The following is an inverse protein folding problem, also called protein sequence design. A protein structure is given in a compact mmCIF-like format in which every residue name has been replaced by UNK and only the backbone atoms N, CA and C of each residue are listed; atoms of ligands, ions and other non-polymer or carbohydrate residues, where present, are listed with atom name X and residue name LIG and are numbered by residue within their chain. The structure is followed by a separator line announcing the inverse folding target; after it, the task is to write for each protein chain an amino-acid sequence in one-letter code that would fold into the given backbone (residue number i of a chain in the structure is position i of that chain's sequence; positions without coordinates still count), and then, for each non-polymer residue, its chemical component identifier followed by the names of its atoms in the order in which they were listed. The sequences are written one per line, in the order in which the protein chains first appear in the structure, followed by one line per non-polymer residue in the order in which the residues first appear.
data_IF_173244611956
#
_entry.id   IF_173244611956
#
_cell.length_a   1.000
_cell.length_b   1.000
_cell.length_c   1.000
_cell.angle_alpha   90.00
_cell.angle_beta   90.00
_cell.angle_gamma   90.00
#
_symmetry.space_group_name_H-M   'P 1'
#
loop_
_entity.id
_entity.type
_entity.pdbx_description
1 polymer ?
#
# COMPACT_ATOMS: atom_id res chain seq x y z
N UNK A 1 53.32 42.14 8.58
CA UNK A 1 51.98 42.21 7.33
C UNK A 1 51.19 40.94 8.01
N UNK A 2 50.31 40.47 7.95
CA UNK A 2 49.11 41.83 6.92
C UNK A 2 47.90 41.59 7.86
N UNK A 3 47.34 42.58 8.16
CA UNK A 3 45.99 42.86 8.98
C UNK A 3 44.71 42.80 7.60
N UNK A 4 44.12 41.36 7.54
CA UNK A 4 43.06 40.78 6.86
C UNK A 4 42.62 39.59 8.00
N UNK A 5 41.92 39.66 8.34
CA UNK A 5 41.00 38.50 8.37
C UNK A 5 40.42 38.12 7.31
N UNK A 6 40.54 37.03 6.35
CA UNK A 6 40.44 36.41 5.25
C UNK A 6 39.20 35.81 5.63
N UNK A 7 38.17 36.45 5.42
CA UNK A 7 36.57 35.55 5.39
C UNK A 7 36.65 34.63 4.02
N UNK A 8 36.99 33.65 4.51
CA UNK A 8 37.74 32.23 3.53
C UNK A 8 36.06 31.50 3.16
N UNK A 9 35.38 31.94 2.18
CA UNK A 9 34.51 31.14 1.76
C UNK A 9 34.39 29.81 2.16
N UNK A 10 33.89 29.13 2.77
CA UNK A 10 34.06 27.73 3.20
C UNK A 10 33.26 27.26 2.01
N UNK A 11 34.32 26.24 1.43
CA UNK A 11 33.14 25.34 0.02
C UNK A 11 32.62 24.17 1.09
N UNK A 12 32.10 23.99 1.83
CA UNK A 12 31.43 23.56 2.68
C UNK A 12 30.29 23.13 2.44
N UNK A 13 29.69 22.40 2.12
CA UNK A 13 28.23 22.13 1.90
C UNK A 13 27.62 21.53 0.41
N UNK A 14 28.05 20.44 -0.09
CA UNK A 14 27.79 19.54 -0.97
C UNK A 14 27.24 18.51 -0.34
N UNK A 15 25.37 18.29 -0.96
CA UNK A 15 24.25 17.02 -0.69
C UNK A 15 24.17 16.61 -1.81
N UNK A 16 23.61 15.34 -1.68
CA UNK A 16 22.88 14.73 -2.60
C UNK A 16 21.52 14.90 -2.84
N UNK A 17 20.50 15.52 -3.75
CA UNK A 17 19.17 14.62 -3.87
C UNK A 17 18.69 13.84 -2.97
N UNK A 18 17.19 13.40 -2.37
CA UNK A 18 17.23 11.98 -1.62
C UNK A 18 16.66 11.24 -2.80
N UNK A 19 17.11 10.12 -2.67
CA UNK A 19 16.42 9.19 -3.02
C UNK A 19 15.09 7.82 -3.01
N UNK A 20 14.72 8.46 -1.99
CA UNK A 20 12.89 8.10 -2.31
C UNK A 20 13.11 6.66 -1.68
N UNK A 21 14.30 6.24 -1.14
CA UNK A 21 13.86 4.83 -0.95
C UNK A 21 13.35 3.95 0.58
N UNK A 22 13.38 2.78 0.90
CA UNK A 22 12.43 2.00 2.04
C UNK A 22 11.23 2.04 1.33
N UNK A 23 10.60 0.87 2.32
CA UNK A 23 9.31 0.34 2.20
C UNK A 23 7.96 1.25 1.52
N UNK A 24 7.24 0.67 0.19
CA UNK A 24 6.37 1.22 -0.22
C UNK A 24 4.86 0.61 0.04
N UNK A 25 5.22 -1.21 0.63
CA UNK A 25 3.99 -1.49 0.33
C UNK A 25 4.60 -2.39 1.81
N UNK A 26 3.34 -2.32 3.03
CA UNK A 26 3.71 -2.95 4.07
C UNK A 26 3.20 -4.00 4.81
N UNK A 27 3.00 -4.51 5.78
CA UNK A 27 2.60 -6.01 5.84
C UNK A 27 1.21 -6.05 6.08
N UNK A 28 0.51 -7.06 5.37
CA UNK A 28 -1.43 -7.05 4.95
C UNK A 28 -1.79 -6.21 4.24
N UNK A 29 -0.59 -5.07 3.14
CA UNK A 29 -1.54 -4.65 2.31
C UNK A 29 -1.25 -5.60 1.34
N UNK A 30 -2.39 -5.42 0.19
CA UNK A 30 -3.04 -5.66 -1.16
C UNK A 30 -1.69 -5.28 -2.13
N UNK A 31 -1.02 -6.01 -2.52
CA UNK A 31 0.37 -6.11 -3.72
C UNK A 31 -0.75 -6.37 -5.24
N UNK A 32 -0.45 -5.45 -5.99
CA UNK A 32 -0.66 -6.13 -7.59
C UNK A 32 0.83 -6.73 -8.15
N UNK A 33 0.62 -7.60 -9.21
CA UNK A 33 1.90 -7.87 -10.15
C UNK A 33 2.32 -7.04 -10.25
N UNK A 34 3.51 -6.68 -10.43
CA UNK A 34 4.81 -5.58 -10.80
C UNK A 34 4.59 -4.91 -9.40
N UNK A 35 3.95 -4.63 -8.71
CA UNK A 35 3.79 -3.64 -7.92
C UNK A 35 5.56 -3.70 -6.64
N UNK A 36 6.31 -2.67 -6.87
CA UNK A 36 7.23 -2.53 -5.78
C UNK A 36 6.90 -2.67 -4.33
N UNK A 37 7.71 -3.36 -3.65
CA UNK A 37 7.60 -3.48 -2.50
C UNK A 37 8.41 -2.98 -1.24
N UNK A 38 9.63 -2.96 -1.65
CA UNK A 38 10.59 -2.22 -1.04
C UNK A 38 11.45 -1.48 -1.89
N UNK A 39 11.96 -0.30 -2.48
CA UNK A 39 13.54 0.29 -2.32
C UNK A 39 14.79 0.27 -1.47
N UNK A 40 15.37 -0.54 -1.39
CA UNK A 40 16.96 -0.63 -0.99
C UNK A 40 18.51 -0.21 -1.84
N UNK A 41 18.86 -0.04 -0.84
CA UNK A 41 20.22 -0.18 -1.23
C UNK A 41 21.04 -1.61 -0.65
N UNK A 42 21.58 -2.50 -1.50
CA UNK A 42 21.75 -3.92 -0.61
C UNK A 42 20.65 -4.59 -0.14
N UNK A 43 20.69 -6.34 0.36
CA UNK A 43 19.95 -6.46 -0.06
C UNK A 43 19.38 -6.61 1.47
N UNK A 44 19.11 -5.82 2.14
CA UNK A 44 18.49 -5.84 3.60
C UNK A 44 17.38 -6.80 4.04
N UNK A 45 16.66 -6.65 2.81
CA UNK A 45 15.02 -7.25 3.00
C UNK A 45 15.14 -8.65 2.00
N UNK A 46 15.49 -10.08 1.99
CA UNK A 46 15.20 -10.86 0.98
C UNK A 46 14.38 -11.10 0.35
N UNK A 47 14.08 -11.66 -0.84
CA UNK A 47 13.15 -11.61 -1.91
C UNK A 47 12.56 -13.42 -0.78
N UNK A 48 11.25 -13.36 -0.64
CA UNK A 48 10.58 -14.86 -0.09
C UNK A 48 9.92 -15.67 -1.42
N UNK A 49 8.34 -15.56 -1.29
CA UNK A 49 7.44 -16.08 -2.00
C UNK A 49 6.91 -15.09 -3.11
N UNK A 50 7.09 -16.07 -4.20
CA UNK A 50 6.43 -14.88 -5.56
C UNK A 50 6.72 -13.22 -5.34
N UNK A 51 8.02 -13.09 -4.68
CA UNK A 51 8.56 -11.70 -4.83
C UNK A 51 10.25 -11.97 -5.97
N UNK A 52 10.54 -11.17 -6.53
CA UNK A 52 11.65 -10.99 -7.25
C UNK A 52 12.62 -10.14 -7.07
N UNK A 53 13.81 -10.07 -6.79
CA UNK A 53 14.60 -8.98 -6.91
C UNK A 53 15.47 -8.14 -8.18
N UNK A 54 14.99 -7.27 -8.02
CA UNK A 54 15.58 -5.94 -9.64
C UNK A 54 17.30 -5.76 -9.58
N UNK A 55 17.53 -5.09 -10.50
CA UNK A 55 19.08 -5.06 -10.60
C UNK A 55 19.64 -3.95 -9.79
N UNK A 56 18.55 -3.21 -8.96
CA UNK A 56 18.70 -2.38 -8.46
C UNK A 56 18.76 -2.40 -6.72
N UNK A 57 18.44 -3.76 -6.63
CA UNK A 57 17.98 -4.74 -5.18
C UNK A 57 16.18 -4.36 -4.72
N UNK A 58 15.87 -3.56 -6.01
CA UNK A 58 14.38 -3.16 -5.78
C UNK A 58 13.12 -4.65 -5.48
N UNK A 59 12.60 -4.72 -4.41
CA UNK A 59 11.49 -6.27 -4.61
C UNK A 59 10.49 -5.32 -4.72
N UNK A 60 9.88 -6.61 -6.05
CA UNK A 60 8.80 -6.43 -6.45
C UNK A 60 7.53 -7.56 -6.31
N UNK A 61 6.41 -7.93 -6.48
CA UNK A 61 5.22 -8.78 -6.10
C UNK A 61 5.49 -9.29 -7.73
N UNK A 62 6.05 -10.59 -7.96
CA UNK A 62 5.03 -11.58 -9.09
C UNK A 62 3.90 -12.03 -9.48
N UNK A 63 2.95 -12.11 -7.94
CA UNK A 63 1.73 -12.27 -8.15
C UNK A 63 0.63 -11.38 -7.54
N UNK A 64 -0.37 -10.65 -7.67
CA UNK A 64 -1.13 -10.08 -6.66
C UNK A 64 -1.57 -11.33 -5.49
N UNK A 65 -1.16 -10.19 -3.98
CA UNK A 65 -1.79 -10.83 -3.11
C UNK A 65 -1.58 -10.17 -1.72
N UNK A 66 -1.14 -10.71 -0.85
CA UNK A 66 -1.21 -9.82 0.74
C UNK A 66 0.15 -9.77 1.03
N UNK A 67 1.00 -8.71 1.22
CA UNK A 67 2.23 -8.73 1.84
C UNK A 67 2.48 -9.20 3.01
N UNK A 68 4.10 -9.99 3.35
CA UNK A 68 4.32 -10.74 4.42
C UNK A 68 5.43 -10.46 4.58
N UNK A 69 5.66 -10.15 5.83
CA UNK A 69 7.45 -9.72 6.46
C UNK A 69 7.71 -11.01 7.37
N UNK A 70 8.46 -11.41 7.13
CA UNK A 70 8.97 -12.81 8.24
C UNK A 70 10.63 -12.84 8.15
N UNK A 71 11.13 -13.12 9.09
CA UNK A 71 12.61 -13.37 9.86
C UNK A 71 12.59 -14.84 9.31
N UNK A 72 14.51 -15.14 8.93
CA UNK A 72 14.40 -16.45 9.14
C UNK A 72 15.60 -16.49 8.98
N UNK A 73 16.60 -16.98 9.29
CA UNK A 73 17.91 -17.42 9.38
C UNK A 73 18.72 -17.86 8.22
N UNK A 74 19.98 -16.99 7.87
CA UNK A 74 20.49 -17.18 6.19
C UNK A 74 21.77 -18.08 7.04
N UNK A 75 22.13 -18.50 6.28
CA UNK A 75 23.95 -19.00 6.12
C UNK A 75 24.70 -17.95 5.59
N UNK A 76 25.66 -16.97 6.24
CA UNK A 76 25.95 -15.97 5.58
C UNK A 76 27.47 -16.40 4.70
N UNK A 77 28.11 -15.86 3.94
CA UNK A 77 29.44 -16.48 3.30
C UNK A 77 30.59 -16.72 3.98
N UNK A 78 30.03 -16.01 5.33
CA UNK A 78 30.90 -16.48 6.90
C UNK A 78 30.79 -17.34 7.45
N UNK A 79 30.04 -18.85 6.65
CA UNK A 79 29.26 -19.86 7.18
C UNK A 79 28.12 -19.81 8.78
N UNK A 80 28.28 -18.41 9.42
CA UNK A 80 27.38 -18.13 10.11
C UNK A 80 26.12 -17.80 10.09
N UNK A 81 24.69 -18.23 10.56
CA UNK A 81 23.61 -18.23 10.66
C UNK A 81 23.07 -17.02 10.81
N UNK A 82 23.03 -15.61 10.37
CA UNK A 82 22.34 -14.81 10.45
C UNK A 82 20.79 -14.22 10.67
N UNK A 83 20.26 -13.65 11.48
CA UNK A 83 18.46 -13.41 11.64
C UNK A 83 18.98 -12.44 10.06
N UNK A 84 17.49 -12.82 9.46
CA UNK A 84 17.39 -11.89 7.58
C UNK A 84 15.94 -11.87 7.58
N UNK A 85 15.87 -10.21 7.48
CA UNK A 85 14.27 -10.07 6.69
C UNK A 85 13.98 -10.68 5.45
N UNK A 86 12.91 -11.69 5.36
CA UNK A 86 12.24 -11.97 4.55
C UNK A 86 10.79 -11.56 4.07
N UNK A 87 10.49 -11.33 2.25
CA UNK A 87 9.72 -10.68 2.34
C UNK A 87 8.49 -11.50 0.90
N UNK A 88 7.18 -12.11 1.46
CA UNK A 88 6.70 -12.71 0.42
C UNK A 88 5.32 -12.09 -0.07
N UNK A 89 4.76 -12.59 -0.62
CA UNK A 89 3.58 -12.30 -1.41
C UNK A 89 2.63 -13.13 -1.10
N UNK A 90 1.37 -13.46 -0.55
CA UNK A 90 0.38 -14.67 -0.25
C UNK A 90 -0.75 -14.34 -1.08
N UNK A 91 -1.53 -14.97 -1.97
CA UNK A 91 -2.90 -14.47 -2.62
C UNK A 91 -3.69 -15.00 -1.73
N UNK A 92 -5.21 -13.92 -1.70
CA UNK A 92 -5.83 -14.44 -0.65
C UNK A 92 -6.63 -16.05 -1.35
N UNK A 93 -6.52 -16.68 -0.51
CA UNK A 93 -7.47 -17.87 -0.45
C UNK A 93 -8.85 -17.82 -0.97
N UNK A 94 -9.16 -18.77 -1.65
CA UNK A 94 -10.67 -19.07 -2.38
C UNK A 94 -11.79 -18.95 -1.26
N UNK A 95 -11.60 -19.52 -0.69
CA UNK A 95 -12.54 -19.34 0.79
C UNK A 95 -12.32 -17.73 1.23
N UNK A 96 -11.49 -17.64 1.73
CA UNK A 96 -11.95 -16.02 2.11
C UNK A 96 -12.22 -15.19 1.32
N UNK A 97 -11.87 -15.28 -0.42
CA UNK A 97 -12.50 -14.61 -1.20
C UNK A 97 -13.98 -14.47 -1.65
N UNK A 98 -14.71 -15.69 -1.09
CA UNK A 98 -15.73 -15.91 -1.64
C UNK A 98 -16.81 -15.67 -0.40
N UNK A 99 -16.14 -15.44 1.20
CA UNK A 99 -16.97 -14.92 2.21
C UNK A 99 -16.81 -13.53 1.65
N UNK A 100 -15.59 -12.56 1.75
CA UNK A 100 -15.80 -11.17 1.37
C UNK A 100 -16.72 -10.60 0.11
N UNK A 101 -16.77 -11.75 -0.71
CA UNK A 101 -17.76 -11.30 -1.41
C UNK A 101 -19.01 -11.14 -1.55
N UNK A 102 -19.60 -12.45 -0.89
CA UNK A 102 -21.11 -12.53 -0.08
C UNK A 102 -21.07 -11.25 1.13
N UNK A 103 -20.46 -10.72 1.66
CA UNK A 103 -20.04 -9.73 2.73
C UNK A 103 -20.95 -8.30 2.16
N UNK A 104 -19.81 -8.15 0.86
CA UNK A 104 -20.08 -7.06 0.00
C UNK A 104 -21.30 -6.83 -0.86
N UNK A 105 -21.75 -7.93 -1.22
CA UNK A 105 -22.99 -7.82 -1.75
C UNK A 105 -24.55 -7.93 -0.91
N UNK A 106 -24.12 -8.82 -0.04
CA UNK A 106 -24.83 -8.23 1.36
C UNK A 106 -25.11 -6.62 1.86
N UNK A 107 -24.32 -5.90 1.86
CA UNK A 107 -24.18 -4.46 1.83
C UNK A 107 -24.53 -3.64 0.56
N UNK A 108 -24.34 -4.31 0.10
CA UNK A 108 -25.11 -3.54 -1.72
C UNK A 108 -26.50 -3.30 -2.05
N UNK A 109 -27.10 -4.34 -1.60
CA UNK A 109 -28.44 -4.74 -1.52
C UNK A 109 -29.11 -4.22 -0.33
N UNK A 110 -28.32 -3.65 0.64
CA UNK A 110 -28.94 -3.29 1.67
C UNK A 110 -28.62 -1.68 1.34
N UNK A 111 -27.89 -1.30 0.61
CA UNK A 111 -27.45 0.40 0.25
C UNK A 111 -28.49 0.22 -0.94
N UNK A 112 -28.97 -0.54 -1.77
CA UNK A 112 -29.77 -0.74 -2.84
C UNK A 112 -31.66 -0.65 -2.10
N UNK A 113 -32.03 -1.21 -1.10
CA UNK A 113 -33.10 -1.18 -0.26
C UNK A 113 -33.55 0.10 0.29
N UNK A 114 -31.95 0.81 1.04
CA UNK A 114 -31.84 1.77 1.20
C UNK A 114 -32.62 2.93 0.67
N UNK A 115 -31.65 2.96 -0.90
CA UNK A 115 -31.80 4.00 -1.87
C UNK A 115 -33.45 4.05 -2.40
N UNK A 116 -34.12 3.23 -2.39
CA UNK A 116 -35.68 2.99 -3.01
C UNK A 116 -36.44 3.41 -1.84
N UNK A 117 -36.20 2.96 -0.72
CA UNK A 117 -36.92 3.68 0.81
C UNK A 117 -36.99 5.27 0.73
N UNK A 118 -35.62 5.74 0.25
CA UNK A 118 -35.76 7.28 0.28
C UNK A 118 -36.01 7.61 -0.56
N UNK A 119 -36.42 7.22 -2.05
CA UNK A 119 -36.69 7.84 -3.23
C UNK A 119 -38.11 7.65 -2.79
N UNK A 120 -39.27 6.69 -2.46
CA UNK A 120 -40.24 6.51 -2.80
C UNK A 120 -40.91 7.97 -1.32
N UNK A 121 -40.37 7.83 0.07
CA UNK A 121 -40.71 8.68 0.66
C UNK A 121 -40.56 10.15 0.50
N UNK A 122 -39.46 10.87 -1.00
CA UNK A 122 -39.37 11.70 -1.37
C UNK A 122 -40.66 12.10 -2.35
N UNK A 123 -41.07 10.89 -3.14
CA UNK A 123 -42.04 10.96 -4.38
C UNK A 123 -43.32 11.38 -3.74
N UNK A 124 -43.66 10.97 -2.45
CA UNK A 124 -44.41 11.15 -1.35
C UNK A 124 -44.82 12.79 -0.92
N UNK A 125 -43.88 13.13 0.12
CA UNK A 125 -43.13 14.68 -0.11
C UNK A 125 -43.72 15.51 -1.45
N UNK A 126 -43.04 14.62 -2.68
CA UNK A 126 -43.02 16.15 -3.36
C UNK A 126 -45.31 15.70 -3.97
N UNK A 127 -45.82 14.97 -4.14
CA UNK A 127 -46.83 14.92 -4.40
C UNK A 127 -48.16 15.47 -3.29
N UNK A 128 -47.83 15.36 -2.02
CA UNK A 128 -48.22 16.08 -0.68
C UNK A 128 -48.37 17.80 -1.41
N UNK A 129 -46.78 17.92 -1.31
CA UNK A 129 -46.50 19.61 -2.05
C UNK A 129 -47.33 20.26 -3.31
N UNK A 130 -47.16 19.50 -3.89
CA UNK A 130 -48.47 19.52 -5.27
C UNK A 130 -49.70 19.86 -5.42
N UNK A 131 -50.07 18.66 -4.00
CA UNK A 131 -51.43 18.77 -3.71
C UNK A 131 -51.73 20.12 -3.21
N UNK A 132 -50.95 20.85 -2.12
CA UNK A 132 -50.84 21.79 -1.37
C UNK A 132 -51.09 23.16 -2.23
N UNK A 133 -50.48 23.48 -3.35
CA UNK A 133 -49.77 24.38 -4.02
C UNK A 133 -51.30 24.50 -5.27
N UNK A 134 -51.93 23.37 -6.02
CA UNK A 134 -53.60 23.23 -6.38
C UNK A 134 -54.44 23.62 -5.75
N UNK A 135 -54.69 23.79 -4.43
CA UNK A 135 -55.53 23.96 -3.46
C UNK A 135 -55.79 25.40 -3.23
N UNK A 136 -55.40 25.98 -3.42
CA UNK A 136 -54.93 27.67 -3.35
C UNK A 136 -55.32 28.34 -4.70
#
# INVERSE_FOLDING_TARGET
MAHKKAAGSTSLGRESESKRLGVKLTDGEWAKTGSIIIRQRGTKYHPGVNVKKGNDDTLFAMQAGFVKFSTKKFKKFDGNLKTTKVVGVYPMTEAKRTELKKISEAAQDRKKKAAVKNAAKNRTVKKAAKKKIVKK
#
